data_IF_250996244375
#
_entry.id   IF_250996244375
#
_cell.length_a   1.000
_cell.length_b   1.000
_cell.length_c   1.000
_cell.angle_alpha   90.00
_cell.angle_beta   90.00
_cell.angle_gamma   90.00
#
_symmetry.space_group_name_H-M   'P 1'
#
loop_
_entity.id
_entity.type
_entity.pdbx_description
1 polymer ?
#
# COMPACT_ATOMS: atom_id res chain seq x y z
N UNK A 1 -11.66 -26.99 -4.72
CA UNK A 1 -11.23 -26.83 -3.22
C UNK A 1 -10.81 -25.38 -3.23
N UNK A 2 -11.19 -24.22 -2.41
CA UNK A 2 -10.76 -22.85 -2.35
C UNK A 2 -9.80 -23.14 -1.25
N UNK A 3 -8.56 -22.41 -1.94
CA UNK A 3 -7.22 -22.98 -1.07
C UNK A 3 -7.69 -21.27 -0.11
N UNK A 4 -8.08 -21.68 1.59
CA UNK A 4 -7.83 -20.49 2.21
C UNK A 4 -6.48 -20.00 2.07
N UNK A 5 -6.98 -18.16 2.10
CA UNK A 5 -5.47 -17.40 2.27
C UNK A 5 -4.53 -18.00 4.07
N UNK A 6 -3.40 -17.58 3.11
CA UNK A 6 -2.37 -18.16 4.42
C UNK A 6 -2.86 -16.75 5.06
N UNK A 7 -3.57 -16.99 5.92
CA UNK A 7 -3.84 -15.26 7.01
C UNK A 7 -2.11 -15.45 7.80
N UNK A 8 -1.63 -14.41 7.74
CA UNK A 8 -0.20 -14.55 8.67
C UNK A 8 -0.70 -14.45 9.91
N UNK A 9 0.54 -15.30 10.90
CA UNK A 9 0.19 -15.37 12.27
C UNK A 9 0.48 -13.88 12.76
N UNK A 10 -0.68 -13.32 13.94
CA UNK A 10 -0.18 -12.00 13.72
C UNK A 10 0.71 -12.15 15.28
N UNK A 11 1.45 -11.25 15.59
CA UNK A 11 2.04 -11.12 17.16
C UNK A 11 2.16 -9.72 17.81
N UNK A 12 1.38 -10.13 18.64
CA UNK A 12 0.53 -8.79 19.17
C UNK A 12 1.44 -8.38 20.05
N UNK A 13 2.52 -8.82 20.46
CA UNK A 13 3.57 -8.35 21.69
C UNK A 13 4.48 -7.46 20.43
N UNK A 14 4.95 -7.56 19.71
CA UNK A 14 5.62 -6.97 18.52
C UNK A 14 4.44 -5.39 18.15
N UNK A 15 3.44 -6.02 17.77
CA UNK A 15 2.52 -5.01 17.13
C UNK A 15 2.60 -3.52 18.34
N UNK A 16 3.05 -4.02 19.87
CA UNK A 16 2.41 -2.50 20.69
C UNK A 16 3.71 -1.57 20.78
N UNK A 17 4.73 -1.92 19.90
CA UNK A 17 6.15 -1.09 19.59
C UNK A 17 6.72 -1.87 18.14
N UNK A 18 6.00 -1.48 16.94
CA UNK A 18 6.72 -1.86 15.58
C UNK A 18 8.21 -1.07 15.52
N UNK A 19 8.01 0.18 16.01
CA UNK A 19 9.36 1.10 15.87
C UNK A 19 9.29 1.83 14.47
N UNK A 20 8.29 1.54 13.44
CA UNK A 20 8.02 2.25 12.13
C UNK A 20 6.63 1.95 12.04
N UNK A 21 6.21 2.77 11.26
CA UNK A 21 4.67 2.82 10.98
C UNK A 21 4.48 3.33 9.38
N UNK A 22 3.56 3.00 8.59
CA UNK A 22 3.18 3.63 7.45
C UNK A 22 1.99 4.20 8.07
N UNK A 23 1.89 5.93 8.06
CA UNK A 23 0.61 6.83 8.16
C UNK A 23 0.08 6.82 6.83
N UNK A 24 -1.14 6.18 6.69
CA UNK A 24 -2.16 7.21 5.51
C UNK A 24 -3.28 8.20 6.33
N UNK A 25 -3.82 8.93 5.46
CA UNK A 25 -4.61 9.52 6.15
C UNK A 25 -5.95 9.86 5.28
N UNK A 26 -7.05 10.01 5.48
CA UNK A 26 -8.28 10.14 4.57
C UNK A 26 -8.03 10.55 3.30
N UNK A 27 -7.22 11.83 3.09
CA UNK A 27 -7.01 12.34 1.73
C UNK A 27 -6.26 11.58 0.54
N UNK A 28 -5.69 10.44 1.23
CA UNK A 28 -4.57 9.68 0.53
C UNK A 28 -5.64 8.79 -0.08
N UNK A 29 -6.50 8.32 0.82
CA UNK A 29 -7.20 7.40 0.32
C UNK A 29 -8.27 7.82 -1.33
N UNK A 30 -8.67 8.88 -1.05
CA UNK A 30 -9.61 9.46 -1.71
C UNK A 30 -8.80 10.23 -3.16
N UNK A 31 -7.49 10.79 -2.81
CA UNK A 31 -6.54 10.24 -3.91
C UNK A 31 -6.36 9.06 -4.85
N UNK A 32 -6.13 8.16 -3.94
CA UNK A 32 -5.95 6.74 -4.49
C UNK A 32 -7.08 6.40 -5.62
N UNK A 33 -8.63 6.53 -4.69
CA UNK A 33 -9.85 6.01 -5.43
C UNK A 33 -10.18 6.86 -6.88
N UNK A 34 -9.47 8.28 -6.63
CA UNK A 34 -9.73 9.22 -7.76
C UNK A 34 -8.75 8.53 -9.26
N UNK A 35 -7.78 8.46 -8.96
CA UNK A 35 -6.27 7.69 -9.49
C UNK A 35 -7.08 6.42 -10.34
N UNK A 36 -7.68 5.53 -9.53
CA UNK A 36 -8.18 4.61 -10.15
C UNK A 36 -9.87 5.06 -10.98
N UNK A 37 -9.57 6.08 -11.31
CA UNK A 37 -11.09 6.52 -12.30
C UNK A 37 -12.52 6.03 -11.59
N UNK A 38 -12.49 6.23 -10.75
CA UNK A 38 -14.07 5.87 -9.38
C UNK A 38 -14.11 7.06 -9.67
N UNK A 39 -16.03 7.46 -10.24
CA UNK A 39 -16.59 8.70 -10.48
C UNK A 39 -16.64 9.11 -9.12
N UNK A 40 -16.32 10.58 -9.38
CA UNK A 40 -15.78 11.61 -8.33
C UNK A 40 -17.11 11.47 -7.35
N UNK A 41 -18.18 11.64 -7.95
CA UNK A 41 -19.82 11.40 -7.09
C UNK A 41 -19.84 10.25 -6.82
N UNK A 42 -19.03 9.21 -6.60
CA UNK A 42 -18.92 7.94 -5.96
C UNK A 42 -18.14 8.34 -4.65
N UNK A 43 -16.98 8.65 -4.94
CA UNK A 43 -16.09 9.19 -3.47
C UNK A 43 -16.66 10.27 -2.90
N UNK A 44 -17.05 11.63 -3.59
CA UNK A 44 -18.28 12.16 -2.54
C UNK A 44 -19.02 11.35 -1.67
N UNK A 45 -19.42 10.14 -2.20
CA UNK A 45 -20.81 9.76 -1.68
C UNK A 45 -19.95 8.64 -0.52
N UNK A 46 -19.14 8.05 -0.50
CA UNK A 46 -18.34 7.36 0.08
C UNK A 46 -17.60 7.80 1.27
N UNK A 47 -16.66 9.52 0.80
CA UNK A 47 -16.56 10.10 1.89
C UNK A 47 -16.90 10.92 2.50
N UNK A 48 -18.67 11.46 2.24
CA UNK A 48 -19.07 12.55 1.97
C UNK A 48 -18.26 13.85 2.37
N UNK A 49 -17.71 14.43 1.44
CA UNK A 49 -16.93 15.08 1.05
C UNK A 49 -17.58 16.49 0.43
N UNK A 50 -17.13 17.26 0.37
CA UNK A 50 -17.85 19.34 0.16
C UNK A 50 -17.78 18.92 -1.37
N UNK A 51 -18.21 19.64 -2.06
CA UNK A 51 -18.18 19.89 -3.21
C UNK A 51 -16.90 20.42 -3.92
N UNK A 52 -15.75 19.19 -4.41
CA UNK A 52 -14.56 19.96 -5.12
C UNK A 52 -13.32 19.38 -4.03
N UNK A 53 -12.36 18.21 -4.61
CA UNK A 53 -10.82 18.35 -4.82
C UNK A 53 -10.67 17.11 -5.70
N UNK A 54 -10.29 17.67 -7.00
CA UNK A 54 -9.69 16.80 -7.92
C UNK A 54 -8.24 16.83 -7.93
N UNK A 55 -7.18 15.70 -6.92
CA UNK A 55 -5.88 16.06 -6.52
C UNK A 55 -5.13 14.63 -7.52
N UNK A 56 -4.23 14.66 -8.23
CA UNK A 56 -3.64 13.76 -9.20
C UNK A 56 -2.89 13.08 -8.23
N UNK A 57 -2.89 11.96 -8.63
CA UNK A 57 -1.55 11.21 -8.25
C UNK A 57 -1.46 9.64 -8.55
N UNK A 58 -1.26 8.66 -8.33
CA UNK A 58 -1.42 7.15 -8.50
C UNK A 58 -1.96 6.25 -7.48
N UNK A 59 -2.50 5.20 -8.22
CA UNK A 59 -3.20 4.05 -6.92
C UNK A 59 -1.80 3.52 -6.01
N UNK A 60 -0.81 4.19 -6.65
CA UNK A 60 0.72 3.01 -6.64
C UNK A 60 1.50 4.10 -5.19
N UNK A 61 0.86 5.54 -5.04
CA UNK A 61 1.37 6.18 -4.10
C UNK A 61 0.56 6.55 -2.83
N UNK A 62 0.17 4.96 -2.59
CA UNK A 62 -0.86 5.01 -0.90
C UNK A 62 0.12 4.56 -0.34
N UNK A 63 0.44 5.01 0.65
CA UNK A 63 1.31 4.65 1.57
C UNK A 63 0.83 3.42 2.53
N UNK A 64 0.95 1.95 1.97
CA UNK A 64 0.43 0.90 2.10
C UNK A 64 1.80 0.21 2.37
N UNK A 65 1.75 -1.02 3.96
CA UNK A 65 2.80 -2.20 3.90
C UNK A 65 2.78 -3.23 3.11
N UNK A 66 2.20 -2.91 2.14
CA UNK A 66 2.74 -3.95 1.20
C UNK A 66 2.26 -3.35 0.11
N UNK A 67 3.23 -3.65 -1.39
CA UNK A 67 3.16 -3.11 -2.35
C UNK A 67 2.94 -4.19 -3.33
N UNK A 68 2.03 -4.24 -4.38
CA UNK A 68 1.60 -5.03 -5.46
C UNK A 68 0.97 -4.62 -6.85
N UNK A 69 2.04 -5.22 -7.75
CA UNK A 69 1.78 -5.17 -9.10
C UNK A 69 1.03 -6.10 -9.82
N UNK A 70 0.32 -5.64 -10.85
CA UNK A 70 0.03 -6.57 -11.63
C UNK A 70 0.88 -7.00 -13.01
N UNK A 71 1.69 -8.00 -13.24
CA UNK A 71 2.01 -8.79 -14.27
C UNK A 71 1.77 -9.19 -15.13
N UNK A 72 1.91 -8.83 -16.92
CA UNK A 72 1.70 -10.01 -17.86
C UNK A 72 3.04 -11.38 -18.53
N UNK A 73 2.30 -12.67 -17.99
CA UNK A 73 3.10 -13.13 -18.34
C UNK A 73 3.93 -13.11 -19.36
N UNK A 74 5.01 -13.56 -19.25
CA UNK A 74 6.15 -13.48 -20.12
C UNK A 74 6.35 -12.20 -21.17
N UNK A 75 6.46 -11.20 -20.18
CA UNK A 75 6.88 -9.61 -20.24
C UNK A 75 7.50 -9.38 -19.21
N UNK A 76 9.13 -8.75 -19.44
CA UNK A 76 9.48 -8.03 -18.48
C UNK A 76 8.74 -6.80 -18.30
N UNK A 77 8.92 -6.37 -16.63
CA UNK A 77 8.11 -5.56 -15.96
C UNK A 77 8.95 -4.44 -15.17
N UNK A 78 8.78 -3.42 -15.24
CA UNK A 78 9.67 -2.45 -14.06
C UNK A 78 8.64 -1.13 -13.07
N UNK A 79 8.38 -1.88 -11.87
CA UNK A 79 7.60 -1.08 -11.39
C UNK A 79 8.59 0.04 -10.04
N UNK A 80 8.00 0.97 -9.82
CA UNK A 80 8.49 1.72 -8.77
C UNK A 80 7.14 2.21 -7.57
N UNK A 81 7.41 2.13 -6.51
CA UNK A 81 7.01 2.40 -4.69
C UNK A 81 7.32 3.75 -4.15
N UNK A 82 6.77 4.57 -3.42
CA UNK A 82 7.26 5.49 -2.51
C UNK A 82 6.43 5.11 -1.55
N UNK A 83 7.27 4.98 -0.55
CA UNK A 83 6.68 4.53 0.79
C UNK A 83 7.38 5.74 2.36
N UNK A 84 6.45 5.91 2.68
CA UNK A 84 6.90 7.07 3.96
C UNK A 84 7.06 6.52 5.04
N UNK A 85 7.73 6.42 5.64
CA UNK A 85 8.03 5.53 7.07
C UNK A 85 7.99 6.48 8.21
N UNK A 86 7.05 6.56 9.43
CA UNK A 86 7.19 7.50 10.64
C UNK A 86 7.97 6.86 11.50
N UNK A 87 8.90 7.08 12.21
CA UNK A 87 9.70 6.70 13.53
C UNK A 87 8.66 6.81 14.73
N UNK A 88 8.55 6.07 15.23
CA UNK A 88 7.35 6.04 16.67
C UNK A 88 8.38 6.24 17.63
N UNK A 89 9.71 5.70 17.77
CA UNK A 89 10.81 6.10 19.09
C UNK A 89 12.02 5.84 18.14
N UNK A 90 12.84 6.96 19.39
CA UNK A 90 14.14 6.98 18.57
C UNK A 90 14.87 6.10 18.54
N UNK A 91 15.57 5.61 17.33
CA UNK A 91 16.23 4.57 17.29
C UNK A 91 17.44 4.86 17.30
N UNK A 92 18.79 4.93 18.15
CA UNK A 92 19.77 5.06 17.83
C UNK A 92 20.40 4.38 16.96
N UNK A 93 20.48 3.80 15.80
CA UNK A 93 20.72 2.93 14.34
C UNK A 93 19.76 2.88 13.45
N UNK A 94 20.23 3.18 12.51
CA UNK A 94 19.83 3.10 11.14
C UNK A 94 19.24 1.76 10.40
N UNK A 95 17.85 1.39 10.54
CA UNK A 95 17.60 -0.02 9.54
C UNK A 95 18.02 -0.11 8.27
N UNK A 96 18.88 -1.28 7.86
CA UNK A 96 19.13 -1.36 6.21
C UNK A 96 18.10 -2.31 5.84
N UNK A 97 17.35 -1.81 4.65
CA UNK A 97 16.30 -3.26 3.68
C UNK A 97 16.90 -3.99 3.57
N UNK A 98 16.38 -4.70 3.68
CA UNK A 98 16.59 -6.46 3.06
C UNK A 98 15.43 -6.62 1.77
N UNK A 99 15.79 -6.75 0.90
CA UNK A 99 15.09 -6.61 -0.40
C UNK A 99 15.78 -8.39 -0.77
N UNK A 100 13.87 -8.91 -0.95
CA UNK A 100 13.95 -10.80 -1.23
C UNK A 100 12.95 -10.55 -2.60
N UNK A 101 13.64 -10.92 -3.57
CA UNK A 101 12.48 -10.96 -4.73
C UNK A 101 11.76 -12.49 -4.52
N UNK A 102 10.68 -12.67 -4.79
CA UNK A 102 9.77 -13.74 -4.77
C UNK A 102 10.18 -14.32 -6.41
N UNK A 103 10.66 -15.62 -6.80
CA UNK A 103 10.24 -15.92 -7.70
C UNK A 103 9.22 -15.86 -8.48
N UNK A 104 9.19 -15.69 -9.90
CA UNK A 104 7.62 -16.07 -10.21
C UNK A 104 7.37 -16.96 -9.85
N UNK A 105 5.81 -16.77 -9.88
CA UNK A 105 5.19 -18.55 -9.60
C UNK A 105 4.07 -18.46 -11.27
N UNK A 106 5.59 -19.19 -12.17
CA UNK A 106 5.04 -19.90 -13.21
C UNK A 106 3.59 -20.46 -12.96
N UNK A 107 2.92 -20.22 -13.67
CA UNK A 107 1.25 -20.76 -13.63
C UNK A 107 1.83 -21.91 -15.02
N UNK A 108 2.12 -23.23 -14.62
CA UNK A 108 1.88 -24.49 -15.80
C UNK A 108 0.18 -24.43 -16.27
#
# INVERSE_FOLDING_TARGET
MLNLLMEPDIDPGKAVNPGLVDETFKEDYIRSLCNMRIPTITVRQIHQLPNGTGVEATPMDLNYVSMTFKVIGGAPFLSSFQEQLQVLELQDQCTLPRLQIPKPAISL
#
